data_IF_637205133396
#
_entry.id   IF_637205133396
#
_cell.length_a   1.000
_cell.length_b   1.000
_cell.length_c   1.000
_cell.angle_alpha   90.00
_cell.angle_beta   90.00
_cell.angle_gamma   90.00
#
_symmetry.space_group_name_H-M   'P 1'
#
loop_
_entity.id
_entity.type
_entity.pdbx_description
1 polymer ?
#
# COMPACT_ATOMS: atom_id res chain seq x y z
N UNK A 1 10.62 -5.42 -5.52
CA UNK A 1 11.14 -3.57 -5.56
C UNK A 1 11.74 -3.25 -5.84
N UNK A 2 11.35 -2.19 -6.92
CA UNK A 2 12.63 -1.27 -7.65
C UNK A 2 12.40 0.29 -7.09
N UNK A 3 13.54 0.92 -7.42
CA UNK A 3 14.08 2.54 -6.85
C UNK A 3 13.97 3.30 -7.78
N UNK A 4 13.37 4.37 -8.06
CA UNK A 4 13.32 5.18 -8.89
C UNK A 4 14.28 6.64 -8.19
N UNK A 5 14.84 7.44 -8.64
CA UNK A 5 15.16 8.77 -8.17
C UNK A 5 14.18 9.86 -8.84
N UNK A 6 14.48 10.57 -8.18
CA UNK A 6 13.36 12.01 -8.29
C UNK A 6 14.15 12.93 -7.61
N UNK A 7 13.30 13.86 -7.70
CA UNK A 7 13.68 15.35 -7.59
C UNK A 7 12.78 15.66 -6.81
N UNK A 8 12.73 16.37 -5.29
CA UNK A 8 12.01 17.00 -4.76
C UNK A 8 11.59 18.70 -4.93
N UNK A 9 11.06 19.15 -4.75
CA UNK A 9 10.87 20.52 -5.36
C UNK A 9 11.45 21.60 -4.45
N UNK A 10 12.28 21.25 -3.68
CA UNK A 10 13.59 22.09 -3.07
C UNK A 10 14.62 21.33 -3.45
N UNK A 11 14.75 20.69 -4.65
CA UNK A 11 15.80 20.47 -5.69
C UNK A 11 16.74 19.25 -4.98
N UNK A 12 16.06 18.47 -3.98
CA UNK A 12 16.98 17.25 -3.77
C UNK A 12 16.29 15.95 -4.29
N UNK A 13 17.81 15.29 -3.44
CA UNK A 13 17.35 13.64 -4.59
C UNK A 13 16.35 13.12 -3.16
N UNK A 14 15.54 12.24 -4.17
CA UNK A 14 14.59 11.84 -3.08
C UNK A 14 14.62 9.89 -3.76
N UNK A 15 14.53 9.39 -3.14
CA UNK A 15 14.51 7.77 -3.78
C UNK A 15 13.29 7.18 -3.26
N UNK A 16 12.22 6.95 -4.65
CA UNK A 16 10.82 6.25 -4.11
C UNK A 16 11.26 4.29 -4.69
N UNK A 17 10.94 4.34 -4.05
CA UNK A 17 10.75 2.37 -3.74
C UNK A 17 8.90 1.98 -3.99
N UNK A 18 9.25 1.22 -5.22
CA UNK A 18 8.12 0.52 -5.67
C UNK A 18 8.12 -1.00 -5.46
N UNK A 19 6.91 -1.81 -5.16
CA UNK A 19 6.67 -3.11 -5.45
C UNK A 19 5.82 -3.22 -5.46
N UNK A 20 5.25 -3.90 -6.65
CA UNK A 20 4.06 -4.71 -7.55
C UNK A 20 3.30 -5.75 -6.71
N UNK A 21 2.34 -5.94 -6.31
CA UNK A 21 1.48 -7.35 -5.78
C UNK A 21 0.27 -7.47 -7.01
N UNK A 22 -0.12 -9.07 -7.03
CA UNK A 22 -1.27 -9.13 -7.52
C UNK A 22 -2.43 -9.77 -6.17
N UNK A 23 -3.68 -9.17 -6.28
CA UNK A 23 -4.58 -9.01 -5.81
C UNK A 23 -5.25 -10.35 -5.59
N UNK A 24 -5.48 -11.07 -4.87
CA UNK A 24 -5.87 -12.41 -4.93
C UNK A 24 -7.70 -12.37 -5.17
N UNK A 25 -8.29 -11.11 -4.84
CA UNK A 25 -9.34 -11.16 -4.65
C UNK A 25 -10.01 -10.27 -6.20
N UNK A 26 -8.91 -9.72 -6.73
CA UNK A 26 -9.73 -8.85 -8.14
C UNK A 26 -8.61 -9.50 -9.06
N UNK A 27 -7.87 -10.41 -9.34
CA UNK A 27 -6.57 -10.48 -9.98
C UNK A 27 -5.72 -9.80 -10.58
N UNK A 28 -6.08 -8.15 -10.38
CA UNK A 28 -5.55 -7.43 -10.81
C UNK A 28 -3.93 -7.02 -10.31
N UNK A 29 -3.16 -6.51 -10.71
CA UNK A 29 -1.71 -6.08 -11.12
C UNK A 29 -2.24 -4.54 -9.89
N UNK A 30 -1.64 -4.47 -8.63
CA UNK A 30 -1.81 -3.15 -7.82
C UNK A 30 -0.26 -2.75 -7.87
N UNK A 31 0.05 -1.71 -7.34
CA UNK A 31 1.22 -1.18 -6.98
C UNK A 31 1.31 -0.47 -5.29
N UNK A 32 2.26 -0.57 -4.73
CA UNK A 32 2.67 0.23 -3.74
C UNK A 32 3.64 1.28 -3.88
N UNK A 33 3.69 2.35 -3.10
CA UNK A 33 4.87 3.15 -2.97
C UNK A 33 5.47 3.51 -2.33
N UNK A 34 6.67 4.07 -1.57
CA UNK A 34 7.08 4.88 -0.59
C UNK A 34 8.23 6.04 -0.64
N UNK A 35 8.51 6.51 -0.40
CA UNK A 35 9.53 7.70 -0.95
C UNK A 35 10.69 8.20 0.37
N UNK A 36 11.71 7.59 0.64
CA UNK A 36 12.60 7.88 1.14
C UNK A 36 14.11 9.05 1.05
N UNK A 37 14.66 9.50 1.65
CA UNK A 37 15.14 11.24 1.11
C UNK A 37 17.25 10.40 0.73
N UNK A 38 17.45 9.02 1.60
CA UNK A 38 17.97 7.79 1.34
C UNK A 38 18.46 6.76 0.77
N UNK A 39 19.41 6.22 0.25
CA UNK A 39 19.43 5.20 -0.49
C UNK A 39 20.41 3.87 0.37
N UNK A 40 20.23 4.48 1.37
CA UNK A 40 21.14 2.97 2.47
C UNK A 40 20.81 1.80 2.14
N UNK A 41 21.60 0.56 2.56
CA UNK A 41 21.01 -0.54 2.91
C UNK A 41 20.18 -0.69 4.15
N UNK A 42 20.46 0.08 4.56
CA UNK A 42 19.46 -0.35 6.13
C UNK A 42 18.19 0.30 5.73
N UNK A 43 17.89 1.13 5.10
CA UNK A 43 17.14 2.14 4.27
C UNK A 43 15.81 1.16 3.42
N UNK A 44 16.80 0.53 2.43
CA UNK A 44 16.37 -0.40 1.39
C UNK A 44 15.74 -1.54 2.26
N UNK A 45 16.22 -2.48 3.72
CA UNK A 45 15.34 -2.93 3.91
C UNK A 45 13.99 -2.44 4.78
N UNK A 46 14.29 -1.13 5.16
CA UNK A 46 12.87 -0.83 6.13
C UNK A 46 11.92 -0.58 5.29
N UNK A 47 12.26 -0.05 3.81
CA UNK A 47 11.50 0.21 2.75
C UNK A 47 10.62 -1.11 2.34
N UNK A 48 11.90 -2.30 2.31
CA UNK A 48 10.85 -3.39 1.91
C UNK A 48 9.94 -3.72 3.14
N UNK A 49 10.08 -3.80 4.01
CA UNK A 49 9.34 -4.53 5.17
C UNK A 49 7.80 -3.21 5.16
N UNK A 50 7.94 -2.17 5.28
CA UNK A 50 6.85 -1.18 4.94
C UNK A 50 6.51 -1.55 3.84
N UNK A 51 6.85 -1.63 2.71
CA UNK A 51 6.00 -1.96 1.58
C UNK A 51 4.70 -3.54 1.71
N UNK A 52 5.85 -4.41 2.09
CA UNK A 52 5.28 -5.33 2.42
C UNK A 52 3.94 -5.31 3.44
N UNK A 53 4.17 -4.38 4.56
CA UNK A 53 2.74 -4.25 5.66
C UNK A 53 2.17 -3.50 4.68
N UNK A 54 2.07 -2.54 3.87
CA UNK A 54 0.94 -1.95 3.13
C UNK A 54 0.71 -2.95 2.24
N UNK A 55 1.04 -3.92 1.54
CA UNK A 55 0.50 -4.88 0.49
C UNK A 55 -0.53 -6.14 1.89
N UNK A 56 -0.19 -5.84 2.66
CA UNK A 56 -0.60 -7.05 3.70
C UNK A 56 -1.56 -6.07 4.14
N UNK A 57 -1.63 -5.21 4.60
CA UNK A 57 -2.73 -4.36 4.67
C UNK A 57 -4.21 -3.83 3.70
N UNK A 58 -3.70 -3.70 2.32
CA UNK A 58 -4.50 -3.56 0.94
C UNK A 58 -5.11 -5.31 1.03
N UNK A 59 -4.41 -6.20 1.16
CA UNK A 59 -5.06 -7.69 1.17
C UNK A 59 -5.51 -7.73 2.25
N UNK A 60 -5.85 -7.34 3.43
CA UNK A 60 -6.24 -7.73 4.74
C UNK A 60 -7.47 -6.81 4.99
N UNK A 61 -7.54 -5.73 4.41
CA UNK A 61 -8.60 -4.79 4.06
C UNK A 61 -9.92 -5.49 3.89
N UNK A 62 -10.61 -6.51 4.85
CA UNK A 62 -11.61 -6.83 4.78
C UNK A 62 -12.95 -5.19 4.88
N UNK A 63 -13.63 -5.41 4.04
CA UNK A 63 -14.56 -4.42 3.45
C UNK A 63 -15.59 -4.71 4.90
N UNK A 64 -14.83 -3.87 5.94
CA UNK A 64 -15.99 -3.46 7.02
C UNK A 64 -16.50 -2.06 7.05
N UNK A 65 -16.96 -1.91 5.14
CA UNK A 65 -17.55 -1.50 5.35
C UNK A 65 -19.23 -1.54 5.66
N UNK A 66 -19.90 -1.45 7.03
CA UNK A 66 -20.47 -1.14 7.98
C UNK A 66 -21.87 -1.31 7.05
N UNK A 67 -22.90 -2.10 6.43
CA UNK A 67 -24.22 -1.74 6.15
C UNK A 67 -24.72 -0.79 6.77
N UNK A 68 -25.00 0.64 6.64
CA UNK A 68 -25.87 1.28 7.07
C UNK A 68 -27.89 0.86 7.37
N UNK A 69 -27.95 -0.41 6.71
CA UNK A 69 -28.62 -1.08 6.82
C UNK A 69 -28.65 -1.66 8.17
N UNK A 70 -30.34 -2.23 9.07
CA UNK A 70 -30.63 -2.06 10.11
C UNK A 70 -30.81 -3.59 10.35
N UNK A 71 -31.05 -4.30 11.73
CA UNK A 71 -31.85 -5.35 11.79
C UNK A 71 -33.32 -5.49 11.78
N UNK A 72 -33.87 -4.05 11.93
CA UNK A 72 -35.72 -4.13 11.77
C UNK A 72 -36.04 -4.15 10.17
N UNK A 73 -35.03 -3.89 9.35
CA UNK A 73 -35.67 -4.59 7.50
C UNK A 73 -35.53 -5.75 7.33
N UNK A 74 -34.69 -6.68 8.50
CA UNK A 74 -34.44 -8.13 7.99
C UNK A 74 -36.00 -9.11 8.82
N UNK A 75 -36.35 -8.32 9.95
CA UNK A 75 -37.57 -8.70 10.48
C UNK A 75 -39.05 -8.78 9.82
N UNK A 76 -39.34 -7.77 8.80
CA UNK A 76 -40.25 -7.91 8.45
C UNK A 76 -40.35 -9.21 6.76
N UNK A 77 -39.45 -9.72 7.31
CA UNK A 77 -39.69 -10.80 6.12
C UNK A 77 -40.03 -12.05 6.86
#
# INVERSE_FOLDING_TARGET
MWIETKTDKNGKKVYKYNERYIDPKTKKRKKVSITYKNKSRETQKVALLELNKKIDIKLNEKTLQKPDLTFHELVEE
#
